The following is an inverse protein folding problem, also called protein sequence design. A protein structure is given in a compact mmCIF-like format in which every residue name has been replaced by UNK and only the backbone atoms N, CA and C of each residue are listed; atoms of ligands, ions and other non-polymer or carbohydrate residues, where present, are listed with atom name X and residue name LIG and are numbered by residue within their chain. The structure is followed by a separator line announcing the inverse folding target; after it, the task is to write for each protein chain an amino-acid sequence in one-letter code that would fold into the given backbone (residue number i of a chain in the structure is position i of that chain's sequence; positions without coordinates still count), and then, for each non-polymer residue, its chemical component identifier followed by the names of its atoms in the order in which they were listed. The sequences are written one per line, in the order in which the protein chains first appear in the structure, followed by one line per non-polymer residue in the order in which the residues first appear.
data_IF_961759793102
#
_entry.id   IF_961759793102
#
_cell.length_a   1.000
_cell.length_b   1.000
_cell.length_c   1.000
_cell.angle_alpha   90.00
_cell.angle_beta   90.00
_cell.angle_gamma   90.00
#
_symmetry.space_group_name_H-M   'P 1'
#
loop_
_entity.id
_entity.type
_entity.pdbx_description
1 polymer ?
#
# COMPACT_ATOMS: atom_id res chain seq x y z
N UNK A 1 15.45 13.05 2.32
CA UNK A 1 14.92 12.10 1.66
C UNK A 1 15.46 10.20 1.62
N UNK A 2 16.76 10.42 1.50
CA UNK A 2 17.45 8.97 1.65
C UNK A 2 16.54 8.08 2.67
N UNK A 3 16.86 8.39 3.91
CA UNK A 3 16.46 7.60 4.86
C UNK A 3 14.96 6.86 4.74
N UNK A 4 13.81 8.04 4.36
CA UNK A 4 12.92 7.80 4.53
C UNK A 4 12.03 6.87 3.14
N UNK A 5 13.18 7.10 1.92
CA UNK A 5 12.85 5.95 0.69
C UNK A 5 13.31 4.95 1.24
N UNK A 6 14.64 4.53 2.04
CA UNK A 6 14.91 3.51 2.26
C UNK A 6 14.07 2.10 3.36
N UNK A 7 13.80 3.25 4.38
CA UNK A 7 13.00 2.47 5.11
C UNK A 7 11.25 2.15 4.66
N UNK A 8 11.03 2.92 3.50
CA UNK A 8 9.86 2.34 2.81
C UNK A 8 9.87 1.03 1.78
N UNK A 9 11.05 1.50 1.23
CA UNK A 9 11.70 0.35 0.57
C UNK A 9 11.58 -0.79 0.72
N UNK A 10 11.77 -1.05 2.40
CA UNK A 10 12.26 -1.98 3.29
C UNK A 10 10.35 -2.65 3.77
N UNK A 11 9.75 -1.57 3.88
CA UNK A 11 8.61 -1.69 3.88
C UNK A 11 7.47 -2.61 2.77
N UNK A 12 8.09 -1.81 1.38
CA UNK A 12 7.20 -2.83 0.20
C UNK A 12 7.93 -3.85 0.05
N UNK A 13 9.25 -4.17 0.17
CA UNK A 13 9.38 -5.52 0.17
C UNK A 13 8.89 -6.32 0.69
N UNK A 14 8.97 -5.85 2.49
CA UNK A 14 8.13 -7.18 3.30
C UNK A 14 6.83 -7.20 2.76
N UNK A 15 6.31 -6.22 2.45
CA UNK A 15 4.94 -6.73 2.02
C UNK A 15 4.57 -7.44 0.58
N UNK A 16 5.37 -7.37 -0.26
CA UNK A 16 5.22 -7.91 -1.30
C UNK A 16 5.58 -9.36 -0.99
N UNK A 17 6.65 -9.60 -0.05
CA UNK A 17 7.03 -11.03 0.10
C UNK A 17 6.07 -11.95 1.07
N UNK A 18 5.35 -11.09 1.67
CA UNK A 18 3.92 -11.98 2.53
C UNK A 18 3.32 -11.90 1.49
N UNK A 19 2.83 -11.41 0.44
CA UNK A 19 1.78 -11.35 -0.39
C UNK A 19 2.01 -12.53 -1.17
N UNK A 20 3.28 -12.41 -1.64
CA UNK A 20 3.42 -13.67 -2.31
C UNK A 20 3.47 -15.13 -1.92
N UNK A 21 3.72 -15.18 -0.34
CA UNK A 21 4.01 -16.52 0.17
C UNK A 21 2.29 -16.48 1.01
N UNK A 22 1.62 -15.75 0.87
CA UNK A 22 -0.03 -15.88 1.45
C UNK A 22 -0.56 -16.78 0.55
N UNK A 23 -1.71 -17.88 1.24
CA UNK A 23 -2.55 -18.49 0.63
C UNK A 23 -3.90 -17.69 0.30
N UNK A 24 -3.86 -15.69 1.26
CA UNK A 24 -5.11 -15.81 1.36
C UNK A 24 -5.71 -15.06 0.30
N UNK A 25 -6.64 -14.42 -0.17
CA UNK A 25 -7.35 -14.21 -0.74
C UNK A 25 -7.82 -12.37 -0.11
N UNK A 26 -7.33 -11.13 -1.12
CA UNK A 26 -7.28 -10.05 -0.40
C UNK A 26 -8.27 -9.23 -1.90
N UNK A 27 -9.01 -8.60 -1.07
CA UNK A 27 -9.54 -7.37 -2.12
C UNK A 27 -8.58 -6.02 -2.11
N UNK A 28 -8.82 -4.80 -2.95
CA UNK A 28 -8.24 -3.93 -3.16
C UNK A 28 -8.00 -2.95 -1.36
N UNK A 29 -9.38 -3.06 -0.50
CA UNK A 29 -9.34 -2.61 0.47
C UNK A 29 -8.06 -2.99 1.51
N UNK A 30 -8.10 -4.32 1.43
CA UNK A 30 -7.30 -5.19 2.38
C UNK A 30 -6.01 -5.28 2.21
N UNK A 31 -5.36 -5.06 0.83
CA UNK A 31 -4.26 -4.74 0.27
C UNK A 31 -3.77 -3.27 0.69
N UNK A 32 -4.40 -2.27 0.46
CA UNK A 32 -4.34 -1.01 1.07
C UNK A 32 -3.95 -0.96 2.69
N UNK A 33 -4.66 -1.69 3.39
CA UNK A 33 -4.63 -1.29 4.83
C UNK A 33 -3.26 -2.44 4.88
N UNK A 34 -2.99 -3.38 4.58
CA UNK A 34 -1.85 -4.44 4.43
C UNK A 34 -0.41 -3.71 4.17
N UNK A 35 -0.29 -2.84 3.38
CA UNK A 35 0.72 -2.30 2.99
C UNK A 35 0.74 -0.76 3.63
N UNK A 36 -0.36 -0.20 4.27
CA UNK A 36 -0.11 0.81 5.23
C UNK A 36 0.15 0.11 6.71
N UNK A 37 -0.22 -1.32 6.93
CA UNK A 37 0.59 -1.60 8.18
C UNK A 37 2.29 -1.91 8.27
N UNK A 38 2.74 -2.38 7.10
CA UNK A 38 3.87 -2.74 6.40
C UNK A 38 4.70 -1.57 6.90
N UNK A 39 4.07 -0.10 6.32
CA UNK A 39 4.71 0.88 6.25
C UNK A 39 4.73 1.81 8.22
N UNK A 40 3.52 1.09 8.80
CA UNK A 40 3.70 1.32 10.08
C UNK A 40 4.41 0.91 11.04
N UNK A 41 5.25 0.10 10.94
CA UNK A 41 6.43 -0.83 11.31
C UNK A 41 7.47 -0.10 11.53
N UNK A 42 7.38 0.92 10.98
CA UNK A 42 9.15 1.63 11.54
C UNK A 42 8.27 3.28 12.47
N UNK A 43 9.42 3.15 13.19
CA UNK A 43 8.68 4.21 14.37
C UNK A 43 8.81 5.61 13.70
N UNK A 44 9.76 6.06 12.51
CA UNK A 44 9.20 7.02 11.65
C UNK A 44 8.61 7.40 10.67
N UNK A 45 7.35 6.57 11.00
CA UNK A 45 6.36 6.27 10.09
C UNK A 45 5.12 7.21 10.67
N UNK A 46 4.81 8.42 9.96
CA UNK A 46 3.69 9.78 10.39
C UNK A 46 2.17 9.69 10.07
N UNK A 47 2.28 8.42 8.46
CA UNK A 47 0.95 8.45 7.74
C UNK A 47 1.53 8.14 6.52
N UNK A 48 0.22 7.95 5.56
CA UNK A 48 -0.09 7.59 4.62
C UNK A 48 0.50 9.32 3.47
N UNK A 49 1.39 9.47 2.71
CA UNK A 49 1.44 10.54 2.07
C UNK A 49 0.01 11.31 1.17
N UNK A 50 -0.81 10.29 0.75
CA UNK A 50 -2.26 9.79 -0.01
C UNK A 50 -2.65 8.39 0.25
N UNK A 51 -3.70 8.30 0.42
CA UNK A 51 -4.79 7.76 -0.04
C UNK A 51 -4.01 6.11 -0.62
N UNK A 52 -3.83 4.64 -0.13
CA UNK A 52 -3.04 4.09 -1.29
C UNK A 52 -4.19 3.56 -2.29
N UNK A 53 -3.37 3.46 -3.69
CA UNK A 53 -4.03 2.68 -4.82
C UNK A 53 -4.21 1.47 -5.35
N UNK A 54 -4.88 0.98 -4.34
CA UNK A 54 -4.92 -1.18 -4.64
C UNK A 54 -5.72 -1.28 -5.98
N UNK A 55 -5.73 -1.31 -7.25
CA UNK A 55 -6.54 -1.38 -8.31
C UNK A 55 -6.31 -3.15 -9.10
N UNK A 56 -7.40 -3.88 -8.78
CA UNK A 56 -7.33 -5.15 -9.74
C UNK A 56 -7.93 -5.03 -11.26
N UNK A 57 -7.39 -5.24 -11.95
CA UNK A 57 -7.85 -5.20 -13.46
C UNK A 57 -8.58 -4.10 -13.87
N UNK A 58 -9.72 -3.60 -14.42
CA UNK A 58 -10.41 -2.65 -15.14
C UNK A 58 -10.35 -1.41 -13.74
N UNK A 59 -9.82 -1.92 -12.71
CA UNK A 59 -9.98 -0.47 -11.54
C UNK A 59 -8.47 0.05 -11.59
N UNK A 60 -7.31 -0.61 -11.85
CA UNK A 60 -6.27 -0.12 -12.40
C UNK A 60 -5.72 0.72 -12.87
N UNK A 61 -7.18 0.98 -14.17
CA UNK A 61 -7.02 1.74 -15.25
C UNK A 61 -7.67 3.03 -15.01
N UNK A 62 -8.52 3.02 -13.72
CA UNK A 62 -9.23 4.83 -13.17
C UNK A 62 -8.41 5.52 -12.56
N UNK A 63 -8.09 6.36 -13.48
CA UNK A 63 -7.59 8.04 -13.47
C UNK A 63 -7.98 8.26 -10.96
N UNK A 64 -7.10 8.14 -10.36
CA UNK A 64 -7.69 9.44 -9.21
C UNK A 64 -8.12 10.82 -10.04
N UNK A 65 -9.52 10.77 -9.15
CA UNK A 65 -10.30 11.79 -9.99
C UNK A 65 -10.79 12.40 -8.28
N UNK A 66 -10.88 13.83 -7.79
CA UNK A 66 -11.67 14.07 -6.80
C UNK A 66 -12.72 14.24 -6.96
N UNK A 67 -13.51 13.86 -7.96
CA UNK A 67 -14.87 13.90 -7.74
C UNK A 67 -16.01 12.64 -7.41
N UNK A 68 -15.15 11.49 -7.43
CA UNK A 68 -16.17 10.21 -6.77
C UNK A 68 -15.45 10.00 -5.43
N UNK A 69 -16.39 10.34 -4.53
CA UNK A 69 -16.91 9.71 -3.45
C UNK A 69 -18.75 9.51 -3.48
N UNK A 70 -18.83 8.47 -2.80
CA UNK A 70 -20.10 8.12 -3.02
C UNK A 70 -20.35 7.00 -4.34
#
# INVERSE_FOLDING_TARGET
MRRAHLLDGIALVKFLARLASSNQTYNEISLAKELERARSESDEYLGPSFAPIAGYRGHGVLRWNERQIF
#
